data_IF_794254566767
#
_entry.id   IF_794254566767
#
_cell.length_a   1.000
_cell.length_b   1.000
_cell.length_c   1.000
_cell.angle_alpha   90.00
_cell.angle_beta   90.00
_cell.angle_gamma   90.00
#
_symmetry.space_group_name_H-M   'P 1'
#
loop_
_entity.id
_entity.type
_entity.pdbx_description
1 polymer ?
#
# COMPACT_ATOMS: atom_id res chain seq x y z
N UNK A 1 -25.17 3.99 32.06
CA UNK A 1 -25.15 4.77 30.91
C UNK A 1 -25.30 6.20 30.51
N UNK A 2 -23.85 6.61 31.14
CA UNK A 2 -24.18 8.20 30.31
C UNK A 2 -25.17 8.87 29.49
N UNK A 3 -26.04 9.98 30.09
CA UNK A 3 -26.60 10.51 28.89
C UNK A 3 -25.89 11.09 27.67
N UNK A 4 -24.99 11.44 27.66
CA UNK A 4 -23.96 11.85 27.13
C UNK A 4 -23.38 10.58 25.73
N UNK A 5 -23.57 9.16 26.58
CA UNK A 5 -23.17 8.56 25.30
C UNK A 5 -24.48 7.94 24.66
N UNK A 6 -25.71 8.15 25.71
CA UNK A 6 -26.91 8.00 24.43
C UNK A 6 -26.89 9.05 23.45
N UNK A 7 -26.45 10.15 23.29
CA UNK A 7 -26.78 10.87 22.45
C UNK A 7 -25.51 10.86 21.48
N UNK A 8 -24.43 10.24 21.58
CA UNK A 8 -23.13 10.25 20.79
C UNK A 8 -23.77 10.29 19.22
N UNK A 9 -24.88 9.26 19.03
CA UNK A 9 -25.31 8.76 17.51
C UNK A 9 -25.94 9.50 16.80
N UNK A 10 -26.67 10.66 17.69
CA UNK A 10 -27.33 12.19 17.16
C UNK A 10 -25.88 12.84 17.04
N UNK A 11 -25.66 13.27 17.98
CA UNK A 11 -24.38 14.02 17.69
C UNK A 11 -23.37 13.67 16.57
N UNK A 12 -23.50 12.65 16.03
CA UNK A 12 -22.63 12.12 14.76
C UNK A 12 -23.31 12.52 13.27
N UNK A 13 -24.79 12.23 13.17
CA UNK A 13 -25.46 13.07 12.12
C UNK A 13 -25.40 14.51 11.92
N UNK A 14 -24.63 15.30 13.17
CA UNK A 14 -24.89 16.39 13.19
C UNK A 14 -23.30 17.21 13.02
N UNK A 15 -22.90 15.94 12.99
CA UNK A 15 -21.17 16.58 12.26
C UNK A 15 -21.56 16.50 10.44
N UNK A 16 -21.56 17.54 9.96
CA UNK A 16 -21.49 17.72 8.70
C UNK A 16 -21.15 17.38 7.80
N UNK A 17 -20.89 17.81 5.98
CA UNK A 17 -20.61 17.23 5.25
C UNK A 17 -19.21 16.47 5.50
N UNK A 18 -17.99 16.87 6.01
CA UNK A 18 -16.67 16.90 6.15
C UNK A 18 -16.98 15.36 6.84
N UNK A 19 -17.66 14.77 8.28
CA UNK A 19 -17.70 13.86 8.51
C UNK A 19 -17.99 12.50 7.59
N UNK A 20 -19.14 13.02 7.23
CA UNK A 20 -19.74 11.68 6.39
C UNK A 20 -18.57 11.50 5.32
N UNK A 21 -17.63 12.41 4.65
CA UNK A 21 -16.47 12.20 3.18
C UNK A 21 -15.51 11.28 4.22
N UNK A 22 -15.00 11.71 5.56
CA UNK A 22 -13.97 10.76 5.93
C UNK A 22 -14.31 9.62 6.26
N UNK A 23 -15.42 9.67 6.77
CA UNK A 23 -16.03 8.00 7.10
C UNK A 23 -16.31 7.52 6.23
N UNK A 24 -16.23 7.88 4.69
CA UNK A 24 -17.34 7.00 3.39
C UNK A 24 -15.36 6.58 2.38
N UNK A 25 -14.42 7.52 3.18
CA UNK A 25 -13.18 7.41 2.25
C UNK A 25 -12.47 6.39 3.45
N UNK A 26 -12.56 6.15 5.03
CA UNK A 26 -12.20 5.06 5.91
C UNK A 26 -12.87 3.22 5.23
N UNK A 27 -14.77 3.56 5.09
CA UNK A 27 -15.07 2.60 4.29
C UNK A 27 -14.61 2.24 3.10
N UNK A 28 -14.32 3.07 2.47
CA UNK A 28 -13.85 2.31 0.97
C UNK A 28 -12.46 2.09 0.87
N UNK A 29 -11.82 2.57 2.00
CA UNK A 29 -10.29 2.07 2.33
C UNK A 29 -10.28 0.45 2.58
N UNK A 30 -10.81 0.32 3.46
CA UNK A 30 -11.44 -0.86 4.05
C UNK A 30 -11.86 -2.20 3.34
N UNK A 31 -13.17 -1.86 2.02
CA UNK A 31 -13.64 -2.44 0.96
C UNK A 31 -12.44 -2.87 -0.08
N UNK A 32 -11.62 -1.44 -0.49
CA UNK A 32 -10.96 -1.92 -1.81
C UNK A 32 -9.71 -2.90 -0.74
N UNK A 33 -9.37 -2.75 -0.12
CA UNK A 33 -8.06 -3.73 0.59
C UNK A 33 -8.43 -5.31 1.33
N UNK A 34 -9.95 -4.82 1.64
CA UNK A 34 -10.33 -6.43 1.90
C UNK A 34 -10.62 -6.74 0.67
N UNK A 35 -11.52 -7.11 -0.37
CA UNK A 35 -11.58 -6.85 -1.85
C UNK A 35 -10.22 -7.59 -2.51
N UNK A 36 -9.00 -6.72 -2.15
CA UNK A 36 -7.67 -7.53 -2.95
C UNK A 36 -6.84 -7.86 -2.42
N UNK A 37 -7.07 -7.99 -0.86
CA UNK A 37 -6.59 -9.51 0.13
C UNK A 37 -7.36 -10.55 -0.95
N UNK A 38 -8.89 -10.64 -0.48
CA UNK A 38 -9.66 -12.18 -0.86
C UNK A 38 -9.51 -12.40 -2.22
N UNK A 39 -8.92 -11.40 -3.31
CA UNK A 39 -8.50 -11.97 -4.37
C UNK A 39 -7.37 -12.21 -4.77
N UNK A 40 -6.56 -11.84 -3.81
CA UNK A 40 -4.96 -12.37 -4.11
C UNK A 40 -5.12 -13.78 -3.34
N UNK A 41 -5.62 -13.86 -2.18
CA UNK A 41 -6.07 -15.24 -1.30
C UNK A 41 -6.43 -16.57 -2.37
N UNK A 42 -7.58 -15.75 -3.31
CA UNK A 42 -8.55 -16.40 -3.52
C UNK A 42 -7.78 -17.04 -4.67
N UNK A 43 -6.43 -16.33 -5.66
CA UNK A 43 -5.79 -17.03 -6.48
C UNK A 43 -4.51 -17.47 -5.83
N UNK A 44 -4.62 -17.32 -4.86
CA UNK A 44 -3.39 -18.84 -4.19
C UNK A 44 -4.01 -20.20 -4.03
N UNK A 45 -5.72 -19.84 -3.28
CA UNK A 45 -6.13 -21.26 -3.42
C UNK A 45 -6.62 -22.07 -4.53
N UNK A 46 -6.35 -21.05 -5.17
CA UNK A 46 -6.47 -21.47 -7.09
C UNK A 46 -5.12 -22.46 -7.83
N UNK A 47 -4.46 -22.18 -7.83
CA UNK A 47 -3.03 -22.77 -7.57
C UNK A 47 -2.62 -23.94 -6.75
N UNK A 48 -3.26 -23.50 -5.30
CA UNK A 48 -3.00 -25.12 -4.58
C UNK A 48 -3.88 -26.10 -4.86
N UNK A 49 -5.32 -25.64 -5.35
CA UNK A 49 -6.34 -25.99 -5.96
C UNK A 49 -5.76 -27.41 -7.23
N UNK A 50 -4.82 -26.99 -7.82
CA UNK A 50 -4.31 -27.30 -9.56
C UNK A 50 -2.93 -27.90 -9.00
N UNK A 51 -2.27 -27.89 -8.36
CA UNK A 51 -1.39 -28.71 -7.25
C UNK A 51 -1.62 -29.94 -6.90
N UNK A 52 -2.72 -29.90 -5.53
CA UNK A 52 -3.50 -31.44 -5.37
C UNK A 52 -3.80 -32.20 -6.22
N UNK A 53 -4.93 -31.72 -7.31
CA UNK A 53 -5.93 -32.20 -8.46
C UNK A 53 -5.17 -32.23 -9.78
N UNK A 54 -3.94 -31.92 -10.47
CA UNK A 54 -3.32 -31.51 -11.26
C UNK A 54 -3.95 -32.50 -12.23
N UNK A 55 -4.25 -31.91 -13.42
CA UNK A 55 -4.66 -32.37 -14.73
C UNK A 55 -3.77 -32.09 -16.10
N UNK A 56 -3.41 -33.44 -16.13
CA UNK A 56 -2.24 -33.20 -17.36
C UNK A 56 -0.57 -33.13 -17.24
N UNK A 57 0.18 -33.70 -17.95
CA UNK A 57 1.71 -33.53 -17.34
C UNK A 57 2.52 -32.09 -17.11
N UNK A 58 1.79 -31.04 -17.86
CA UNK A 58 2.53 -29.93 -17.63
C UNK A 58 1.78 -29.83 -15.76
N UNK A 59 0.70 -29.68 -15.30
CA UNK A 59 0.10 -29.32 -13.95
C UNK A 59 1.04 -30.13 -13.18
N UNK A 60 1.31 -31.36 -13.40
CA UNK A 60 1.75 -32.51 -12.89
C UNK A 60 3.12 -31.90 -12.76
N UNK A 61 4.44 -31.55 -13.71
CA UNK A 61 5.59 -31.13 -13.35
C UNK A 61 5.71 -29.33 -12.67
N UNK A 62 4.52 -28.61 -13.14
CA UNK A 62 5.03 -27.05 -12.82
C UNK A 62 3.75 -26.68 -11.51
N UNK A 63 3.43 -27.37 -11.46
CA UNK A 63 1.95 -26.53 -10.22
C UNK A 63 2.76 -26.04 -9.63
N UNK A 64 3.11 -26.75 -8.53
CA UNK A 64 4.20 -26.44 -7.39
C UNK A 64 5.10 -25.42 -7.86
N UNK A 65 5.72 -24.70 -8.59
CA UNK A 65 6.44 -23.58 -9.31
C UNK A 65 5.26 -22.49 -9.01
N UNK A 66 4.26 -22.56 -9.73
CA UNK A 66 2.83 -21.58 -9.30
C UNK A 66 2.70 -20.83 -7.64
N UNK A 67 2.80 -22.08 -7.10
CA UNK A 67 1.92 -22.41 -5.91
C UNK A 67 2.91 -21.00 -5.16
N UNK A 68 4.61 -21.24 -5.46
CA UNK A 68 5.53 -20.59 -5.07
C UNK A 68 5.53 -19.12 -5.60
N UNK A 69 5.20 -19.05 -7.19
CA UNK A 69 4.99 -17.46 -7.30
C UNK A 69 3.81 -17.00 -6.67
N UNK A 70 2.43 -17.42 -6.53
CA UNK A 70 1.51 -17.32 -5.59
C UNK A 70 1.81 -16.65 -4.27
N UNK A 71 2.49 -17.29 -3.49
CA UNK A 71 2.69 -17.09 -2.17
C UNK A 71 3.74 -15.94 -2.36
N UNK A 72 4.50 -15.72 -2.84
CA UNK A 72 5.42 -14.05 -3.74
C UNK A 72 4.76 -13.36 -3.99
N UNK A 73 3.43 -13.58 -4.61
CA UNK A 73 2.06 -12.35 -4.77
C UNK A 73 1.77 -11.84 -3.65
N UNK A 74 1.40 -12.88 -2.65
CA UNK A 74 0.69 -12.68 -1.63
C UNK A 74 1.81 -12.06 -0.91
N UNK A 75 2.93 -12.11 -0.61
CA UNK A 75 4.23 -11.65 0.64
C UNK A 75 3.52 -10.23 -0.03
N UNK A 76 3.70 -10.01 -1.29
CA UNK A 76 3.97 -8.50 -2.00
C UNK A 76 3.13 -7.71 -1.93
N UNK A 77 1.91 -8.28 -2.13
CA UNK A 77 0.50 -7.60 -2.18
C UNK A 77 0.08 -7.05 -1.11
N UNK A 78 0.29 -8.09 0.27
CA UNK A 78 0.17 -7.94 2.06
C UNK A 78 0.71 -6.58 2.42
N UNK A 79 1.41 -6.30 2.77
CA UNK A 79 1.94 -5.06 2.87
C UNK A 79 1.10 -3.76 2.59
N UNK A 80 1.33 -3.29 1.73
CA UNK A 80 0.81 -2.23 0.86
C UNK A 80 -0.73 -2.55 1.20
N UNK A 81 -1.62 -3.49 0.96
CA UNK A 81 -2.94 -3.45 2.01
C UNK A 81 -3.20 -2.96 3.47
N UNK A 82 -2.04 -3.93 4.24
CA UNK A 82 -2.37 -3.59 5.51
C UNK A 82 -1.99 -2.14 6.11
N UNK A 83 -0.74 -1.69 5.14
CA UNK A 83 -0.77 -0.23 5.52
C UNK A 83 -1.95 0.55 4.72
N UNK A 84 -2.17 0.55 3.79
CA UNK A 84 -3.95 1.33 3.51
C UNK A 84 -4.82 0.94 4.47
N UNK A 85 -5.04 -0.20 5.21
CA UNK A 85 -6.22 -0.76 6.21
C UNK A 85 -5.76 -0.05 7.50
N UNK A 86 -4.08 0.33 7.84
CA UNK A 86 -4.06 0.63 9.21
C UNK A 86 -3.64 2.35 8.97
N UNK A 87 -3.77 2.95 7.43
CA UNK A 87 -3.89 4.44 7.16
C UNK A 87 -5.46 4.52 7.21
N UNK A 88 -6.41 4.38 6.64
CA UNK A 88 -7.43 4.21 6.99
C UNK A 88 -8.50 4.23 8.18
N UNK A 89 -7.73 3.60 9.35
CA UNK A 89 -8.06 3.55 10.70
C UNK A 89 -7.76 4.95 11.34
N UNK A 90 -6.61 5.53 11.22
CA UNK A 90 -6.29 6.96 11.48
C UNK A 90 -6.47 7.77 11.58
N UNK A 91 -7.61 7.74 10.09
CA UNK A 91 -8.44 8.69 9.32
C UNK A 91 -9.56 9.64 10.28
N UNK A 92 -10.16 8.22 10.81
CA UNK A 92 -11.23 8.63 11.68
C UNK A 92 -10.67 9.61 13.11
N UNK A 93 -9.87 9.09 13.39
CA UNK A 93 -8.95 9.52 15.32
C UNK A 93 -9.23 10.90 14.72
N UNK A 94 -8.10 11.41 14.01
CA UNK A 94 -7.43 12.98 13.72
C UNK A 94 -8.33 13.76 14.12
N UNK A 95 -9.34 13.69 13.17
CA UNK A 95 -10.68 14.95 13.05
C UNK A 95 -11.52 14.92 14.41
N UNK A 96 -11.82 13.72 14.75
CA UNK A 96 -12.54 13.47 15.81
C UNK A 96 -11.95 13.99 17.57
N UNK A 97 -10.60 14.27 17.73
CA UNK A 97 -10.21 14.75 18.52
C UNK A 97 -10.65 16.08 19.04
N UNK A 98 -11.44 17.28 18.23
CA UNK A 98 -11.73 18.12 18.41
C UNK A 98 -13.14 18.07 19.10
N UNK A 99 -13.77 16.75 19.12
CA UNK A 99 -15.33 16.59 19.45
C UNK A 99 -14.86 15.74 20.40
N UNK A 100 -13.71 14.99 20.87
CA UNK A 100 -13.58 14.19 21.77
C UNK A 100 -13.22 15.20 22.64
N UNK A 101 -12.25 16.53 22.25
CA UNK A 101 -12.22 17.42 23.52
C UNK A 101 -13.29 18.16 24.11
N UNK A 102 -14.39 18.46 23.07
CA UNK A 102 -15.92 18.97 23.34
C UNK A 102 -16.43 17.92 24.58
N UNK A 103 -16.37 16.56 23.96
CA UNK A 103 -17.23 15.55 24.84
C UNK A 103 -16.18 15.19 26.38
N UNK A 104 -14.75 15.71 26.32
CA UNK A 104 -13.85 15.24 27.09
C UNK A 104 -14.16 16.98 28.54
N UNK A 105 -14.52 18.04 27.86
CA UNK A 105 -15.17 19.18 28.84
C UNK A 105 -16.77 19.13 29.01
N UNK A 106 -17.22 18.11 28.46
CA UNK A 106 -18.58 17.88 29.24
C UNK A 106 -18.56 16.54 29.95
N UNK A 107 -17.18 15.77 30.64
CA UNK A 107 -17.13 15.50 31.38
C UNK A 107 -17.07 13.64 31.46
N UNK A 108 -16.84 13.15 30.12
CA UNK A 108 -16.81 12.40 29.52
C UNK A 108 -15.37 11.21 29.80
N UNK A 109 -15.22 10.87 30.20
CA UNK A 109 -13.58 10.00 31.21
C UNK A 109 -13.02 9.63 29.44
N UNK A 110 -11.40 9.31 29.84
CA UNK A 110 -10.71 9.30 28.78
C UNK A 110 -11.16 7.39 28.19
N UNK A 111 -11.46 6.74 29.35
CA UNK A 111 -12.06 5.57 28.56
C UNK A 111 -12.94 5.63 28.15
N UNK A 112 -14.12 6.24 28.13
CA UNK A 112 -15.38 6.27 27.14
C UNK A 112 -14.68 6.79 26.26
N UNK A 113 -14.38 8.23 25.95
CA UNK A 113 -13.73 8.64 24.68
C UNK A 113 -13.05 7.14 23.99
N UNK A 114 -12.34 6.53 24.22
CA UNK A 114 -11.46 6.00 23.41
C UNK A 114 -12.01 4.21 23.17
N UNK A 115 -13.38 3.96 23.90
CA UNK A 115 -14.27 2.83 23.51
C UNK A 115 -15.12 3.56 22.64
N UNK A 116 -15.42 4.65 22.20
CA UNK A 116 -16.15 5.19 21.56
C UNK A 116 -15.57 5.39 20.22
N UNK A 117 -14.89 5.67 20.13
CA UNK A 117 -13.44 5.69 18.90
C UNK A 117 -13.14 4.25 18.29
N UNK A 118 -12.83 3.39 19.40
CA UNK A 118 -12.59 2.15 18.23
C UNK A 118 -13.70 1.44 18.09
N UNK A 119 -15.15 1.77 18.91
CA UNK A 119 -16.51 0.68 18.14
C UNK A 119 -16.50 1.55 17.22
N UNK A 120 -16.00 2.91 16.56
CA UNK A 120 -16.97 3.77 15.48
C UNK A 120 -15.68 3.14 14.08
N UNK A 121 -14.45 2.68 14.74
CA UNK A 121 -13.70 2.59 13.65
C UNK A 121 -14.09 0.83 13.38
N UNK A 122 -14.21 0.07 14.03
CA UNK A 122 -14.51 -1.07 14.17
C UNK A 122 -15.80 -1.15 13.57
N UNK A 123 -16.97 -0.30 13.81
CA UNK A 123 -17.55 -0.30 12.60
C UNK A 123 -18.02 0.27 11.30
N UNK A 124 -16.87 1.15 11.17
CA UNK A 124 -16.19 1.82 9.81
C UNK A 124 -15.52 0.17 9.05
N UNK A 125 -14.56 -0.52 9.99
CA UNK A 125 -14.17 -1.71 9.32
C UNK A 125 -15.27 -2.64 8.63
N UNK A 126 -16.26 -3.41 9.77
CA UNK A 126 -17.15 -3.86 9.77
C UNK A 126 -18.02 -3.48 8.17
N UNK A 127 -18.29 -2.65 7.87
CA UNK A 127 -18.89 -1.96 6.68
C UNK A 127 -18.13 -2.10 5.63
N UNK A 128 -16.93 -1.24 5.71
CA UNK A 128 -15.53 -2.14 4.78
C UNK A 128 -15.50 -3.62 4.05
N UNK A 129 -15.70 -4.05 5.25
CA UNK A 129 -15.38 -5.50 4.90
C UNK A 129 -16.05 -6.22 4.33
N UNK A 130 -17.40 -5.69 4.82
CA UNK A 130 -18.67 -6.23 3.94
C UNK A 130 -18.97 -5.50 2.53
N UNK A 131 -18.46 -4.74 2.24
CA UNK A 131 -18.81 -4.21 0.96
C UNK A 131 -16.94 -4.82 0.26
N UNK A 132 -16.07 -4.63 0.45
CA UNK A 132 -14.87 -5.43 -0.17
C UNK A 132 -15.50 -7.22 -0.23
N UNK A 133 -16.05 -8.06 0.19
CA UNK A 133 -17.05 -9.35 -0.01
C UNK A 133 -17.55 -9.10 -1.13
N UNK A 134 -18.41 -7.94 -1.20
CA UNK A 134 -19.27 -7.68 -1.99
C UNK A 134 -18.34 -7.46 -3.90
N UNK A 135 -17.41 -6.38 -3.65
CA UNK A 135 -16.49 -6.66 -4.17
C UNK A 135 -15.82 -7.40 -4.76
N UNK A 136 -15.10 -8.31 -4.35
CA UNK A 136 -14.07 -9.46 -4.26
C UNK A 136 -15.48 -10.34 -4.97
N UNK A 137 -16.55 -10.41 -4.87
CA UNK A 137 -17.75 -11.60 -5.63
C UNK A 137 -17.59 -10.64 -7.03
N UNK A 138 -17.62 -9.74 -6.89
CA UNK A 138 -17.99 -8.91 -8.19
C UNK A 138 -17.22 -9.15 -9.20
N UNK A 139 -15.56 -9.23 -8.56
CA UNK A 139 -14.38 -9.04 -9.43
C UNK A 139 -14.22 -10.57 -9.77
N UNK A 140 -14.84 -11.85 -9.05
CA UNK A 140 -14.79 -13.07 -9.57
C UNK A 140 -15.18 -13.42 -11.05
N UNK A 141 -15.77 -12.85 -11.66
CA UNK A 141 -15.92 -12.99 -12.90
C UNK A 141 -14.96 -12.57 -14.11
N UNK A 142 -14.39 -11.61 -13.56
CA UNK A 142 -12.94 -10.83 -13.87
C UNK A 142 -12.11 -11.51 -14.04
N UNK A 143 -11.24 -12.02 -13.13
CA UNK A 143 -10.35 -13.01 -12.64
C UNK A 143 -10.71 -14.32 -13.46
N UNK A 144 -11.97 -14.67 -13.17
CA UNK A 144 -11.66 -15.95 -14.20
C UNK A 144 -11.58 -15.46 -15.70
N UNK A 145 -11.76 -15.03 -16.41
CA UNK A 145 -11.09 -14.85 -17.94
C UNK A 145 -10.10 -14.92 -18.39
N UNK A 146 -8.99 -15.18 -16.83
CA UNK A 146 -7.40 -14.58 -17.08
C UNK A 146 -6.62 -16.18 -17.08
N UNK A 147 -6.39 -16.60 -18.31
CA UNK A 147 -5.89 -17.89 -18.63
C UNK A 147 -4.52 -18.04 -17.88
N UNK A 148 -4.45 -19.36 -16.83
CA UNK A 148 -3.02 -20.18 -16.62
C UNK A 148 -2.97 -21.33 -16.37
N UNK A 149 -1.89 -21.95 -16.90
CA UNK A 149 -1.73 -23.21 -17.03
C UNK A 149 -2.53 -23.20 -18.25
N UNK A 150 -2.89 -22.58 -19.57
CA UNK A 150 -3.59 -22.85 -20.61
C UNK A 150 -4.89 -23.17 -20.51
N UNK A 151 -5.47 -22.77 -19.46
CA UNK A 151 -6.70 -22.78 -18.94
C UNK A 151 -7.05 -21.70 -17.95
N UNK A 152 -8.32 -20.80 -18.16
CA UNK A 152 -8.89 -19.67 -17.44
C UNK A 152 -8.89 -20.37 -16.12
N UNK A 153 -8.85 -19.98 -14.52
CA UNK A 153 -9.14 -20.30 -13.58
C UNK A 153 -10.75 -19.99 -13.15
N UNK A 154 -11.21 -21.76 -13.14
CA UNK A 154 -12.44 -21.18 -12.80
C UNK A 154 -13.00 -20.44 -11.45
N UNK A 155 -14.52 -19.84 -11.40
CA UNK A 155 -14.94 -19.33 -10.17
C UNK A 155 -14.85 -20.32 -9.00
N UNK A 156 -14.77 -21.38 -9.20
CA UNK A 156 -14.92 -22.50 -7.87
C UNK A 156 -13.38 -22.58 -7.17
N UNK A 157 -12.39 -22.41 -8.42
CA UNK A 157 -10.64 -22.25 -7.70
C UNK A 157 -11.04 -21.21 -6.84
N UNK A 158 -11.34 -19.95 -7.47
CA UNK A 158 -11.00 -18.55 -7.06
C UNK A 158 -11.83 -18.20 -5.21
N UNK A 159 -12.76 -19.04 -5.39
CA UNK A 159 -13.28 -19.18 -4.17
C UNK A 159 -12.99 -19.57 -2.81
N UNK A 160 -12.75 -18.30 -1.82
CA UNK A 160 -12.30 -18.70 -0.94
C UNK A 160 -12.72 -19.51 0.04
N UNK A 161 -13.90 -19.84 0.29
CA UNK A 161 -15.01 -20.16 1.08
C UNK A 161 -15.32 -19.68 1.96
N UNK A 162 -16.26 -19.68 2.67
CA UNK A 162 -17.28 -19.23 3.32
C UNK A 162 -16.37 -18.71 5.02
N UNK A 163 -15.50 -19.87 5.83
CA UNK A 163 -14.48 -19.76 6.53
C UNK A 163 -13.79 -18.56 6.45
N UNK A 164 -12.89 -18.45 5.35
CA UNK A 164 -11.88 -17.39 5.04
C UNK A 164 -12.88 -15.94 4.57
N UNK A 165 -14.01 -16.18 4.43
CA UNK A 165 -15.13 -14.59 4.33
C UNK A 165 -15.60 -13.99 5.26
N UNK A 166 -15.93 -15.66 6.93
CA UNK A 166 -15.91 -15.28 8.10
C UNK A 166 -14.54 -14.36 8.53
N UNK A 167 -13.45 -14.74 8.72
CA UNK A 167 -12.30 -14.37 9.12
C UNK A 167 -11.76 -13.44 8.95
N UNK A 168 -12.18 -12.78 7.21
CA UNK A 168 -12.39 -11.52 6.84
C UNK A 168 -13.11 -10.43 7.53
N UNK A 169 -14.07 -10.68 7.33
CA UNK A 169 -15.62 -10.06 7.76
C UNK A 169 -14.93 -9.58 9.52
N UNK A 170 -15.04 -10.82 10.42
CA UNK A 170 -14.56 -10.39 11.70
C UNK A 170 -12.88 -9.65 12.10
N UNK A 171 -12.12 -10.45 11.22
CA UNK A 171 -10.67 -9.83 11.46
C UNK A 171 -10.24 -8.56 10.92
N UNK A 172 -10.99 -7.90 9.66
CA UNK A 172 -10.81 -6.73 9.53
C UNK A 172 -11.33 -5.36 10.66
N UNK A 173 -12.84 -5.42 11.43
CA UNK A 173 -13.24 -5.13 12.47
C UNK A 173 -12.25 -4.91 13.73
N UNK A 174 -11.50 -5.97 13.77
CA UNK A 174 -10.67 -6.66 15.26
C UNK A 174 -9.75 -5.61 15.24
N UNK A 175 -8.73 -5.71 13.63
CA UNK A 175 -7.49 -4.68 13.07
C UNK A 175 -7.38 -4.00 13.34
N UNK A 176 -8.96 -2.96 12.61
CA UNK A 176 -9.53 -1.62 12.64
C UNK A 176 -9.44 -1.25 14.36
N UNK A 177 -9.95 -2.01 15.00
CA UNK A 177 -10.23 -1.66 16.37
C UNK A 177 -8.59 -1.99 17.26
N UNK A 178 -7.94 -2.30 16.88
CA UNK A 178 -6.55 -2.35 17.49
C UNK A 178 -5.65 -1.27 17.16
N UNK A 179 -5.60 -0.72 15.85
CA UNK A 179 -5.12 0.40 14.84
C UNK A 179 -5.75 1.68 15.31
N UNK A 180 -6.70 1.48 15.75
CA UNK A 180 -7.65 2.98 16.32
C UNK A 180 -7.10 3.26 18.18
N UNK A 181 -7.00 1.90 18.65
CA UNK A 181 -6.57 2.25 19.99
C UNK A 181 -5.13 2.28 20.22
N UNK A 182 -4.15 2.18 19.11
CA UNK A 182 -3.03 2.37 19.44
C UNK A 182 -2.60 4.04 19.04
N UNK A 183 -3.21 4.46 18.02
CA UNK A 183 -3.51 5.30 17.31
C UNK A 183 -4.05 6.38 18.29
N UNK A 184 -4.84 6.38 19.62
CA UNK A 184 -5.48 6.67 20.23
C UNK A 184 -4.22 6.71 21.71
N UNK A 185 -3.92 5.41 22.11
CA UNK A 185 -2.63 5.67 23.23
C UNK A 185 -1.26 6.74 22.80
N UNK A 186 -0.91 7.00 21.93
CA UNK A 186 0.11 8.36 21.83
C UNK A 186 -0.74 9.68 22.53
N UNK A 187 -2.19 9.50 22.39
CA UNK A 187 -2.65 11.24 22.54
C UNK A 187 -2.96 11.07 24.43
N UNK A 188 -3.43 9.88 24.61
CA UNK A 188 -3.83 9.86 26.02
C UNK A 188 -2.41 10.26 26.61
N UNK A 189 -1.65 9.81 26.40
CA UNK A 189 0.02 9.32 27.42
C UNK A 189 0.54 10.79 27.09
N UNK A 190 0.39 11.54 26.57
CA UNK A 190 1.04 13.28 27.13
C UNK A 190 0.40 14.49 26.17
N UNK A 191 -0.65 14.84 26.75
CA UNK A 191 -1.59 16.39 26.48
C UNK A 191 -0.65 17.35 26.16
N UNK A 192 0.83 17.53 26.66
CA UNK A 192 1.32 18.50 26.44
C UNK A 192 2.59 18.17 25.82
N UNK A 193 2.87 17.27 24.77
CA UNK A 193 4.10 16.88 23.72
C UNK A 193 3.01 17.39 22.31
N UNK A 194 2.35 17.99 22.42
CA UNK A 194 1.13 18.61 21.54
C UNK A 194 1.85 20.08 21.25
N UNK A 195 1.97 20.71 22.46
CA UNK A 195 2.41 22.18 23.01
C UNK A 195 3.55 22.29 22.79
N UNK A 196 4.37 21.22 23.11
CA UNK A 196 5.78 21.82 23.00
C UNK A 196 6.04 20.69 21.16
N UNK A 197 6.01 21.48 19.98
CA UNK A 197 6.22 20.61 18.93
C UNK A 197 7.43 20.04 19.06
N UNK A 198 7.84 18.79 19.56
CA UNK A 198 9.10 17.74 19.89
C UNK A 198 9.24 17.13 18.18
N UNK A 199 10.61 17.50 17.73
CA UNK A 199 11.34 16.85 16.66
C UNK A 199 10.67 15.15 17.22
N UNK A 200 10.28 14.64 16.38
CA UNK A 200 10.70 12.76 16.54
C UNK A 200 11.86 12.70 16.66
N UNK A 201 12.24 11.75 17.25
CA UNK A 201 13.58 11.16 17.08
C UNK A 201 14.30 10.87 16.06
N UNK A 202 15.40 11.33 15.86
CA UNK A 202 16.32 10.71 14.79
C UNK A 202 16.13 9.44 14.41
N UNK A 203 16.22 9.10 13.04
CA UNK A 203 15.96 7.91 11.99
C UNK A 203 17.46 7.26 12.36
N UNK A 204 17.68 6.17 12.42
CA UNK A 204 18.98 5.52 12.85
C UNK A 204 20.10 5.15 10.98
N UNK A 205 20.72 5.13 11.19
CA UNK A 205 21.67 4.71 9.80
C UNK A 205 21.73 3.17 10.17
N UNK A 206 21.75 2.30 11.04
CA UNK A 206 21.73 1.21 11.54
C UNK A 206 20.25 0.83 10.33
N UNK A 207 19.42 1.27 10.15
CA UNK A 207 18.25 0.79 9.58
C UNK A 207 19.20 0.08 8.18
N UNK A 208 20.04 1.07 7.43
CA UNK A 208 20.07 0.58 5.93
C UNK A 208 21.36 -0.74 5.72
N UNK A 209 21.97 -0.77 7.13
CA UNK A 209 22.81 -1.95 7.30
C UNK A 209 21.68 -3.19 7.56
N UNK A 210 20.87 -3.07 8.44
CA UNK A 210 19.70 -4.57 7.90
C UNK A 210 19.03 -4.11 7.02
N UNK A 211 18.58 -3.06 5.92
CA UNK A 211 18.57 -3.69 4.92
C UNK A 211 19.14 -4.14 4.05
N UNK A 212 20.09 -3.69 3.87
CA UNK A 212 21.34 -4.60 3.11
C UNK A 212 21.60 -5.43 3.07
N UNK A 213 21.61 -6.17 4.79
CA UNK A 213 22.14 -7.48 5.08
C UNK A 213 20.84 -8.24 4.99
N UNK A 214 19.30 -7.89 4.65
CA UNK A 214 18.31 -8.58 4.21
C UNK A 214 18.06 -9.10 2.74
N UNK A 215 18.54 -8.14 2.04
CA UNK A 215 18.53 -7.82 0.77
C UNK A 215 19.46 -9.01 0.52
N UNK A 216 21.10 -8.98 1.01
CA UNK A 216 22.12 -10.27 0.70
C UNK A 216 21.54 -11.17 1.20
N UNK A 217 20.78 -11.21 2.21
CA UNK A 217 20.16 -12.71 2.46
C UNK A 217 19.21 -13.29 1.72
N UNK A 218 18.27 -12.89 0.89
CA UNK A 218 17.93 -12.94 -0.16
C UNK A 218 18.79 -13.34 -1.29
N UNK A 219 19.65 -12.98 -1.86
CA UNK A 219 20.63 -13.19 -2.90
C UNK A 219 21.54 -14.51 -2.55
N UNK A 220 21.66 -14.51 -1.36
CA UNK A 220 22.69 -16.11 -0.84
C UNK A 220 21.50 -16.91 -0.93
N UNK A 221 20.20 -16.47 -0.57
CA UNK A 221 19.39 -17.83 -0.23
C UNK A 221 19.20 -18.32 -2.03
N UNK A 222 19.16 -17.56 -3.10
CA UNK A 222 18.58 -17.03 -4.56
C UNK A 222 19.80 -18.67 -5.11
N UNK A 223 21.12 -18.61 -4.24
CA UNK A 223 21.99 -19.19 -4.70
C UNK A 223 21.86 -21.00 -4.20
N UNK A 224 21.59 -21.15 -3.21
CA UNK A 224 20.98 -22.15 -2.39
C UNK A 224 20.19 -23.01 -3.31
N UNK A 225 20.95 -24.60 -3.87
CA UNK A 225 21.07 -25.61 -4.31
C UNK A 225 20.80 -26.67 -3.68
N UNK A 226 19.38 -28.17 -4.19
CA UNK A 226 19.57 -28.73 -3.53
C UNK A 226 18.90 -29.27 -2.00
N UNK A 227 18.16 -28.06 -1.71
CA UNK A 227 17.17 -28.34 -0.53
C UNK A 227 16.11 -28.81 -0.69
N UNK A 228 15.16 -29.68 -0.12
CA UNK A 228 13.68 -29.72 -0.49
C UNK A 228 13.35 -28.59 -0.81
N UNK A 229 12.12 -28.81 -1.96
CA UNK A 229 11.02 -27.63 -2.55
C UNK A 229 10.64 -26.93 -0.71
N UNK A 230 10.26 -27.45 0.00
CA UNK A 230 9.42 -27.09 0.93
C UNK A 230 10.62 -25.57 1.61
N UNK A 231 11.47 -26.57 2.13
CA UNK A 231 12.75 -25.50 2.55
C UNK A 231 13.45 -24.48 2.05
N UNK A 232 13.39 -24.63 0.44
CA UNK A 232 13.59 -23.47 -0.54
C UNK A 232 12.48 -22.56 -0.42
N UNK A 233 11.15 -23.20 -0.55
CA UNK A 233 10.07 -22.17 -0.76
C UNK A 233 10.27 -21.02 0.85
N UNK A 234 10.27 -21.97 1.72
CA UNK A 234 10.18 -21.10 2.91
C UNK A 234 11.74 -19.82 3.36
N UNK A 235 12.62 -21.06 2.82
CA UNK A 235 14.01 -19.85 3.12
C UNK A 235 13.37 -18.54 2.05
N UNK A 236 13.00 -18.67 0.16
CA UNK A 236 12.70 -17.84 -0.83
C UNK A 236 11.52 -16.52 -0.07
N UNK A 237 10.60 -17.42 0.46
CA UNK A 237 9.43 -16.34 0.74
C UNK A 237 10.24 -15.65 2.18
N UNK A 238 10.64 -16.07 3.06
CA UNK A 238 11.42 -15.74 4.57
C UNK A 238 12.11 -14.72 4.27
N UNK A 239 12.92 -15.12 3.21
CA UNK A 239 14.08 -13.69 2.97
C UNK A 239 13.51 -12.68 2.16
N UNK A 240 12.53 -13.11 1.14
CA UNK A 240 11.65 -11.91 1.11
C UNK A 240 11.10 -11.03 1.38
N UNK A 241 10.27 -11.31 2.58
CA UNK A 241 9.31 -11.19 3.43
C UNK A 241 10.10 -10.14 4.01
N UNK A 242 11.66 -10.87 4.49
CA UNK A 242 12.34 -9.68 5.91
C UNK A 242 12.58 -8.39 4.98
N UNK A 243 13.02 -8.70 3.67
CA UNK A 243 13.86 -7.40 2.71
C UNK A 243 12.31 -6.68 2.67
N UNK A 244 11.15 -7.03 2.39
CA UNK A 244 10.43 -6.16 2.35
C UNK A 244 9.52 -5.46 3.72
N UNK A 245 9.87 -6.16 4.67
CA UNK A 245 10.04 -5.77 6.12
C UNK A 245 10.73 -4.54 6.40
N UNK A 246 11.83 -4.63 6.04
CA UNK A 246 13.14 -3.88 6.24
C UNK A 246 12.77 -2.38 5.20
N UNK A 247 12.30 -2.04 4.37
CA UNK A 247 11.83 -1.58 3.35
C UNK A 247 10.62 -0.34 3.81
N UNK A 248 10.39 -1.24 5.14
CA UNK A 248 9.20 0.17 6.02
C UNK A 248 9.88 0.49 6.83
N UNK A 249 11.63 0.09 7.77
CA UNK A 249 12.42 0.69 8.27
C UNK A 249 13.31 1.53 7.82
N UNK A 250 13.60 1.96 6.28
CA UNK A 250 14.75 2.57 5.97
C UNK A 250 13.81 3.68 4.89
N UNK A 251 12.34 3.09 4.30
CA UNK A 251 11.69 3.77 3.81
C UNK A 251 11.49 5.76 4.56
N UNK A 252 10.82 6.02 5.95
CA UNK A 252 11.04 7.37 6.31
C UNK A 252 12.64 7.51 6.68
N UNK A 253 13.66 6.79 6.73
CA UNK A 253 14.80 7.92 6.65
C UNK A 253 15.44 8.22 5.16
N UNK A 254 15.27 7.63 4.03
CA UNK A 254 15.55 7.79 3.23
C UNK A 254 15.06 8.71 2.68
N UNK A 255 13.35 9.22 2.88
CA UNK A 255 12.48 10.69 2.45
C UNK A 255 12.88 11.60 2.78
N UNK A 256 13.39 11.45 4.46
CA UNK A 256 13.75 12.53 5.28
C UNK A 256 15.53 12.97 4.79
N UNK A 257 16.15 12.18 4.71
CA UNK A 257 17.57 12.15 4.39
C UNK A 257 17.25 12.87 2.79
N UNK A 258 16.42 12.78 1.78
CA UNK A 258 16.70 13.69 0.59
C UNK A 258 15.68 14.83 0.86
N UNK A 259 14.80 14.97 1.81
CA UNK A 259 14.08 16.34 1.87
C UNK A 259 14.80 17.32 2.48
N UNK A 260 15.88 16.78 3.70
CA UNK A 260 17.21 17.51 4.15
C UNK A 260 17.78 17.89 2.70
N UNK A 261 18.32 17.34 2.12
CA UNK A 261 19.18 17.58 0.92
C UNK A 261 18.82 18.53 -0.60
N UNK A 262 17.15 17.82 -0.53
CA UNK A 262 16.42 18.91 -1.38
C UNK A 262 16.30 20.18 -0.62
N UNK A 263 15.88 20.53 0.31
CA UNK A 263 15.55 21.61 1.39
C UNK A 263 17.49 22.32 1.12
N UNK A 264 18.61 22.16 1.13
CA UNK A 264 19.73 22.85 1.01
C UNK A 264 20.10 22.92 -0.45
N UNK A 265 19.46 22.30 -1.50
CA UNK A 265 19.62 23.02 -2.66
C UNK A 265 18.20 23.68 -3.40
N UNK A 266 17.33 24.15 -2.73
CA UNK A 266 16.16 24.87 -3.21
C UNK A 266 16.21 25.78 -3.85
N UNK A 267 15.94 26.05 -4.82
CA UNK A 267 16.02 27.59 -5.63
C UNK A 267 14.80 27.91 -5.84
N UNK A 268 13.60 27.27 -5.41
CA UNK A 268 12.29 28.19 -5.69
C UNK A 268 11.14 27.84 -4.11
N UNK A 269 10.67 28.91 -3.71
CA UNK A 269 9.81 28.80 -2.43
C UNK A 269 8.96 27.42 -2.50
N UNK A 270 8.12 26.65 -3.84
CA UNK A 270 7.62 25.61 -3.90
C UNK A 270 8.94 24.66 -3.52
N UNK A 271 9.36 25.02 -3.84
CA UNK A 271 10.69 23.37 -3.63
C UNK A 271 11.15 23.61 -2.55
N UNK A 272 11.41 24.22 -1.82
CA UNK A 272 11.89 24.81 -0.20
C UNK A 272 10.47 24.58 0.66
N UNK A 273 8.94 24.74 0.76
CA UNK A 273 8.31 24.29 1.33
C UNK A 273 7.63 22.98 1.49
N UNK A 274 8.29 22.44 0.01
CA UNK A 274 8.05 20.96 -0.28
C UNK A 274 9.12 20.14 0.32
N UNK A 275 10.19 20.42 0.19
CA UNK A 275 11.18 19.45 0.80
C UNK A 275 11.04 19.98 2.82
N UNK A 276 11.12 20.96 3.16
CA UNK A 276 10.99 21.46 4.53
C UNK A 276 9.45 20.29 4.74
N UNK A 277 8.95 20.59 4.42
CA UNK A 277 7.70 19.48 4.54
C UNK A 277 7.74 18.17 4.75
N UNK A 278 8.53 17.42 3.81
CA UNK A 278 9.09 16.11 3.63
C UNK A 278 10.04 15.74 4.72
N UNK A 279 10.82 16.80 4.99
CA UNK A 279 12.00 16.43 6.25
C UNK A 279 11.18 16.51 7.84
N UNK A 280 10.19 17.31 7.83
CA UNK A 280 9.64 17.64 8.97
C UNK A 280 8.72 16.20 9.33
N UNK A 281 7.90 15.45 8.23
CA UNK A 281 7.21 14.57 8.70
C UNK A 281 7.26 13.31 7.42
N UNK A 282 8.93 12.91 7.30
CA UNK A 282 8.61 11.90 6.79
C UNK A 282 8.07 10.38 6.74
N UNK A 283 7.87 10.34 7.93
CA UNK A 283 6.82 9.49 8.25
C UNK A 283 5.60 9.05 7.39
N UNK A 284 4.70 10.15 7.33
CA UNK A 284 3.78 10.26 6.67
C UNK A 284 4.25 10.61 5.51
N UNK A 285 4.99 10.97 4.44
CA UNK A 285 5.59 10.67 3.29
C UNK A 285 5.28 9.39 3.00
N UNK A 286 5.76 8.36 4.04
CA UNK A 286 6.29 7.09 3.49
C UNK A 286 4.90 6.57 3.28
N UNK A 287 3.82 6.62 4.23
CA UNK A 287 2.90 6.30 4.57
C UNK A 287 2.01 6.18 3.25
N UNK A 288 1.67 7.17 2.50
CA UNK A 288 1.31 7.70 1.31
C UNK A 288 1.89 6.84 0.51
N UNK A 289 2.92 6.75 -0.03
CA UNK A 289 3.97 6.51 -1.32
C UNK A 289 4.36 4.89 -0.70
N UNK A 290 4.74 4.55 0.27
CA UNK A 290 5.62 3.10 0.89
C UNK A 290 4.91 1.99 -0.32
N UNK A 291 3.69 2.32 -0.66
CA UNK A 291 3.27 0.81 -0.97
C UNK A 291 3.64 0.95 -3.07
N UNK A 292 3.54 2.26 -3.33
CA UNK A 292 4.16 2.73 -4.68
C UNK A 292 5.81 1.89 -4.71
N UNK A 293 6.40 1.92 -3.73
CA UNK A 293 7.85 1.15 -3.28
C UNK A 293 8.12 -0.43 -3.89
N UNK A 294 7.10 -0.96 -3.47
CA UNK A 294 6.57 -2.29 -3.92
C UNK A 294 6.40 -2.59 -4.89
N UNK A 295 5.00 -1.62 -5.76
CA UNK A 295 5.00 -1.46 -7.65
C UNK A 295 6.35 -1.47 -7.82
N UNK A 296 7.09 0.00 -7.56
CA UNK A 296 8.22 -0.10 -7.79
C UNK A 296 9.17 -1.44 -7.92
N UNK A 297 9.29 -2.37 -6.77
CA UNK A 297 10.23 -3.51 -7.36
C UNK A 297 9.27 -4.44 -7.80
N UNK A 298 7.91 -4.86 -8.22
CA UNK A 298 7.66 -5.70 -8.71
C UNK A 298 7.77 -5.19 -10.47
N UNK A 299 7.57 -4.01 -10.48
CA UNK A 299 8.32 -3.33 -12.02
C UNK A 299 9.46 -4.05 -12.39
N UNK A 300 10.58 -3.65 -11.46
CA UNK A 300 12.15 -3.87 -11.66
C UNK A 300 12.20 -5.55 -11.63
N UNK A 301 11.70 -6.36 -10.85
CA UNK A 301 11.66 -8.11 -11.28
C UNK A 301 11.61 -8.11 -12.31
N UNK A 302 9.73 -7.49 -12.90
CA UNK A 302 9.36 -7.56 -13.99
C UNK A 302 10.18 -7.27 -15.32
N UNK A 303 11.13 -6.39 -15.08
CA UNK A 303 12.00 -6.19 -16.08
C UNK A 303 13.31 -7.22 -16.78
N UNK A 304 13.30 -8.08 -15.92
CA UNK A 304 14.25 -9.18 -16.28
C UNK A 304 13.51 -10.35 -16.70
N UNK A 305 12.31 -10.49 -16.50
CA UNK A 305 11.47 -11.68 -17.71
C UNK A 305 11.94 -11.99 -18.93
N UNK A 306 11.99 -10.55 -19.55
CA UNK A 306 12.01 -11.05 -21.33
C UNK A 306 13.53 -11.74 -21.54
N UNK A 307 14.48 -11.46 -20.54
CA UNK A 307 15.69 -12.24 -20.90
C UNK A 307 15.58 -13.84 -20.89
N UNK A 308 14.27 -14.25 -19.60
CA UNK A 308 14.33 -15.48 -19.55
C UNK A 308 13.60 -16.47 -20.34
N UNK A 309 13.26 -15.55 -21.24
CA UNK A 309 12.27 -15.94 -22.38
C UNK A 309 13.19 -16.10 -24.06
N UNK A 310 14.59 -15.33 -23.73
CA UNK A 310 15.17 -14.84 -24.89
C UNK A 310 16.26 -16.36 -24.95
N UNK A 311 16.45 -16.61 -23.88
CA UNK A 311 17.65 -17.74 -23.72
C UNK A 311 16.92 -19.08 -23.07
N UNK A 312 16.05 -19.18 -23.44
CA UNK A 312 15.07 -20.60 -23.07
C UNK A 312 15.66 -21.60 -24.94
N UNK A 313 16.45 -22.16 -24.53
CA UNK A 313 16.84 -23.27 -25.74
C UNK A 313 15.25 -23.91 -26.33
N UNK A 314 14.96 -24.52 -27.79
CA UNK A 314 13.98 -24.72 -27.77
C UNK A 314 12.87 -26.04 -27.33
N UNK A 315 13.91 -26.26 -26.77
CA UNK A 315 13.64 -27.65 -25.86
C UNK A 315 12.55 -27.51 -25.01
N UNK A 316 11.32 -28.10 -24.84
CA UNK A 316 10.25 -27.96 -24.12
C UNK A 316 10.60 -28.29 -22.32
N UNK A 317 10.32 -27.67 -21.91
CA UNK A 317 10.12 -27.61 -20.04
C UNK A 317 9.70 -28.64 -20.13
N UNK A 318 8.43 -29.28 -20.18
CA UNK A 318 8.08 -30.74 -20.62
C UNK A 318 8.00 -31.29 -21.41
N UNK A 319 8.13 -32.89 -21.03
CA UNK A 319 8.32 -33.73 -22.40
C UNK A 319 6.85 -33.73 -23.10
N UNK A 320 7.34 -34.02 -24.41
CA UNK A 320 6.03 -34.20 -25.52
C UNK A 320 5.12 -33.03 -25.28
N UNK A 321 5.19 -31.83 -24.68
CA UNK A 321 4.64 -30.02 -24.90
C UNK A 321 5.19 -29.13 -25.61
N UNK A 322 5.42 -29.29 -26.85
CA UNK A 322 6.27 -27.95 -27.11
C UNK A 322 5.69 -26.29 -27.04
N UNK A 323 4.34 -26.30 -26.30
CA UNK A 323 4.04 -25.02 -26.21
C UNK A 323 4.13 -24.87 -24.29
N UNK A 324 5.13 -25.83 -24.11
CA UNK A 324 5.21 -25.38 -22.42
C UNK A 324 6.12 -24.36 -21.77
N UNK A 325 7.16 -24.21 -22.56
CA UNK A 325 7.83 -22.57 -23.05
C UNK A 325 7.27 -21.63 -22.81
N UNK A 326 6.59 -21.29 -23.95
CA UNK A 326 5.48 -20.96 -24.19
C UNK A 326 4.27 -20.15 -23.11
N UNK A 327 3.52 -21.00 -22.37
CA UNK A 327 2.51 -21.20 -21.62
C UNK A 327 3.19 -20.62 -20.20
N UNK A 328 4.28 -21.19 -19.89
CA UNK A 328 4.96 -21.21 -18.29
C UNK A 328 5.45 -18.92 -18.67
N UNK A 329 6.09 -19.27 -19.60
CA UNK A 329 6.04 -17.44 -19.90
C UNK A 329 5.73 -16.59 -19.48
N UNK A 330 4.53 -17.27 -20.37
CA UNK A 330 2.98 -16.30 -21.01
C UNK A 330 2.11 -16.12 -19.37
N UNK A 331 2.35 -16.92 -18.75
CA UNK A 331 2.01 -16.66 -17.48
C UNK A 331 3.03 -16.45 -16.75
N UNK A 332 3.94 -16.52 -16.14
CA UNK A 332 4.90 -15.79 -15.27
C UNK A 332 4.36 -14.27 -15.72
N UNK A 333 4.26 -13.46 -16.91
CA UNK A 333 4.83 -12.05 -17.31
C UNK A 333 2.69 -11.92 -16.94
N UNK A 334 1.84 -12.69 -17.15
CA UNK A 334 0.80 -12.23 -16.87
C UNK A 334 0.92 -11.85 -15.22
N UNK A 335 0.91 -12.94 -14.56
CA UNK A 335 1.28 -13.16 -12.99
C UNK A 335 2.00 -11.48 -12.36
N UNK A 336 3.14 -11.64 -13.02
CA UNK A 336 3.95 -10.73 -12.85
C UNK A 336 3.09 -8.72 -12.87
N UNK A 337 2.25 -9.02 -13.98
CA UNK A 337 1.36 -7.59 -14.57
C UNK A 337 0.17 -7.51 -14.30
N UNK A 338 -0.40 -8.71 -13.42
CA UNK A 338 -1.71 -8.37 -12.58
C UNK A 338 -1.03 -8.35 -11.14
N UNK A 339 0.04 -8.79 -10.40
CA UNK A 339 0.75 -8.17 -9.06
C UNK A 339 0.76 -6.69 -9.40
N UNK A 340 1.80 -6.19 -10.36
CA UNK A 340 1.90 -4.87 -10.58
C UNK A 340 0.74 -3.86 -10.84
N UNK A 341 -0.58 -4.36 -11.32
CA UNK A 341 -1.33 -3.48 -11.54
C UNK A 341 -2.05 -3.47 -9.67
N UNK A 342 -2.35 -4.39 -9.79
CA UNK A 342 -3.09 -4.50 -8.44
C UNK A 342 -2.20 -3.59 -6.95
N UNK A 343 -0.76 -3.43 -7.08
CA UNK A 343 0.14 -2.59 -6.22
C UNK A 343 -0.12 -1.16 -6.79
N UNK A 344 -0.01 -1.03 -7.93
CA UNK A 344 -0.38 0.43 -8.22
C UNK A 344 -1.66 1.02 -7.93
N UNK A 345 -2.44 0.03 -8.13
CA UNK A 345 -4.25 0.56 -7.77
C UNK A 345 -4.19 0.83 -5.99
N UNK A 346 -3.58 0.06 -5.45
CA UNK A 346 -3.52 0.19 -4.05
C UNK A 346 -2.19 1.22 -3.64
N UNK A 347 -1.50 1.53 -4.16
CA UNK A 347 -0.65 2.21 -3.78
C UNK A 347 -1.35 3.78 -4.37
N UNK A 348 -1.94 4.24 -5.65
CA UNK A 348 -3.02 4.93 -6.00
C UNK A 348 -4.02 5.58 -4.86
N UNK A 349 -5.09 4.46 -4.53
CA UNK A 349 -6.21 4.51 -3.30
C UNK A 349 -5.33 5.19 -2.15
N UNK A 350 -4.08 4.56 -1.63
CA UNK A 350 -3.42 5.15 -0.18
C UNK A 350 -2.98 6.45 -0.60
N UNK A 351 -2.47 7.00 -1.56
CA UNK A 351 -2.18 8.20 -2.51
C UNK A 351 -3.40 9.09 -2.47
N UNK A 352 -4.07 9.01 -2.70
CA UNK A 352 -5.36 9.41 -3.08
C UNK A 352 -6.26 9.86 -1.57
N UNK A 353 -6.29 8.83 -0.62
CA UNK A 353 -6.93 9.20 0.48
C UNK A 353 -6.04 9.69 1.35
N UNK A 354 -4.56 9.62 0.89
CA UNK A 354 -3.76 10.15 2.21
C UNK A 354 -3.14 11.92 1.60
N UNK A 355 -3.92 12.12 0.32
CA UNK A 355 -4.00 13.07 0.00
C UNK A 355 -5.32 14.47 0.33
N UNK A 356 -5.90 13.05 0.47
CA UNK A 356 -7.43 14.13 0.47
C UNK A 356 -7.49 14.33 1.92
N UNK A 357 -6.97 13.34 3.01
CA UNK A 357 -6.75 13.85 4.38
C UNK A 357 -5.84 14.94 4.99
N UNK A 358 -4.70 15.06 4.18
CA UNK A 358 -4.06 16.17 4.50
C UNK A 358 -4.18 17.46 4.31
N UNK A 359 -5.43 17.41 3.01
CA UNK A 359 -5.60 18.90 2.16
C UNK A 359 -6.91 19.18 3.74
N UNK A 360 -7.24 18.31 4.09
CA UNK A 360 -8.78 17.92 5.64
C UNK A 360 -8.06 18.69 6.62
N UNK A 361 -6.82 18.14 6.64
CA UNK A 361 -6.18 18.22 8.28
C UNK A 361 -5.50 19.95 8.16
N UNK A 362 -5.08 20.10 7.35
CA UNK A 362 -4.48 21.58 6.85
C UNK A 362 -5.16 22.31 6.86
N UNK A 363 -6.54 22.27 6.19
CA UNK A 363 -7.83 23.11 5.74
C UNK A 363 -7.05 25.19 6.86
N UNK A 364 -7.41 24.62 7.86
CA UNK A 364 -7.04 26.17 8.77
C UNK A 364 -5.39 26.99 8.38
N UNK A 365 -4.65 25.94 7.79
CA UNK A 365 -3.04 26.30 7.63
C UNK A 365 -3.24 27.16 6.13
N UNK A 366 -4.12 26.45 5.01
CA UNK A 366 -3.77 26.50 3.85
C UNK A 366 -5.16 28.03 3.83
N UNK A 367 -5.84 28.06 4.83
CA UNK A 367 -6.82 29.50 4.92
C UNK A 367 -6.15 30.43 5.39
N UNK A 368 -5.19 30.56 6.67
CA UNK A 368 -4.67 31.68 6.90
C UNK A 368 -3.19 32.09 5.77
N UNK A 369 -2.67 30.97 5.31
CA UNK A 369 -1.56 31.38 4.10
C UNK A 369 -2.11 32.41 3.01
N UNK A 370 -3.76 31.80 2.54
CA UNK A 370 -4.38 32.73 1.43
C UNK A 370 -4.32 33.75 1.96
N UNK A 371 -5.02 33.97 3.31
CA UNK A 371 -5.65 34.96 3.74
C UNK A 371 -4.33 36.09 4.14
N UNK A 372 -3.16 35.92 4.30
CA UNK A 372 -1.97 36.07 4.33
C UNK A 372 -1.27 36.78 2.91
N UNK A 373 -1.62 36.84 1.84
CA UNK A 373 -1.88 36.63 0.33
C UNK A 373 -0.45 35.92 -0.38
N UNK A 374 -0.61 34.43 0.30
CA UNK A 374 -0.11 33.50 -0.05
C UNK A 374 -0.92 32.99 -1.78
N UNK A 375 -0.32 32.90 -3.08
CA UNK A 375 -1.13 32.49 -4.44
C UNK A 375 -1.32 30.96 -4.10
N UNK A 376 -2.43 30.65 -4.52
CA UNK A 376 -3.20 29.61 -4.63
C UNK A 376 -2.44 28.12 -5.39
N UNK A 377 -1.96 29.13 -6.65
CA UNK A 377 -0.97 28.17 -7.46
C UNK A 377 0.61 27.89 -6.85
N UNK A 378 0.73 28.27 -5.98
CA UNK A 378 2.00 27.95 -4.92
C UNK A 378 1.96 27.17 -4.44
N UNK A 379 0.51 27.01 -3.44
CA UNK A 379 0.02 26.15 -3.31
C UNK A 379 0.07 24.36 -3.58
N UNK A 380 -0.80 24.79 -4.75
CA UNK A 380 -0.74 23.89 -5.61
C UNK A 380 0.44 23.35 -5.87
N UNK A 381 1.11 23.89 -6.80
CA UNK A 381 2.74 23.76 -6.93
C UNK A 381 3.37 22.80 -5.67
N UNK A 382 3.48 23.26 -4.84
CA UNK A 382 3.95 22.68 -3.58
C UNK A 382 3.43 21.08 -3.21
N UNK A 383 2.18 21.03 -3.29
CA UNK A 383 1.43 19.48 -3.29
C UNK A 383 1.58 18.83 -4.20
N UNK A 384 1.86 19.30 -5.41
CA UNK A 384 2.00 18.30 -6.51
C UNK A 384 3.54 17.96 -6.19
N UNK A 385 4.70 18.39 -5.69
CA UNK A 385 5.76 18.29 -5.37
C UNK A 385 6.28 17.28 -4.35
N UNK A 386 5.00 17.48 -3.25
CA UNK A 386 5.46 16.55 -1.90
C UNK A 386 4.33 15.34 -2.31
N UNK A 387 3.84 15.12 -4.01
CA UNK A 387 3.59 13.88 -3.89
C UNK A 387 4.49 12.90 -4.78
N UNK A 388 4.81 13.97 -5.88
CA UNK A 388 5.88 13.45 -7.13
C UNK A 388 7.23 12.92 -6.46
N UNK A 389 7.72 13.61 -6.04
CA UNK A 389 9.14 13.56 -5.61
C UNK A 389 9.42 12.59 -4.62
N UNK A 390 9.05 11.76 -3.85
CA UNK A 390 8.76 11.10 -2.83
C UNK A 390 8.22 9.63 -3.77
N UNK A 391 7.52 10.14 -4.84
CA UNK A 391 6.89 8.97 -5.82
C UNK A 391 7.76 8.32 -6.94
N UNK A 392 8.51 9.47 -6.84
CA UNK A 392 10.01 8.88 -8.22
C UNK A 392 11.38 8.06 -7.29
N UNK A 393 10.93 9.05 -5.77
CA UNK A 393 12.31 8.27 -5.95
C UNK A 393 12.51 6.64 -4.77
N UNK A 394 11.15 6.53 -4.33
CA UNK A 394 10.57 5.20 -3.76
C UNK A 394 10.17 4.70 -5.04
N UNK A 395 9.63 5.00 -6.04
CA UNK A 395 9.76 3.82 -7.17
C UNK A 395 10.83 3.29 -8.18
N UNK A 396 11.59 4.65 -8.48
CA UNK A 396 12.47 3.95 -9.27
C UNK A 396 13.47 3.54 -8.25
N UNK A 397 13.96 3.87 -6.80
CA UNK A 397 14.95 3.36 -5.80
C UNK A 397 14.41 1.80 -5.78
N UNK A 398 13.11 1.44 -6.04
CA UNK A 398 12.55 -0.25 -5.74
C UNK A 398 13.01 -0.58 -6.66
N UNK A 399 12.73 0.04 -7.68
CA UNK A 399 12.89 -1.07 -8.95
C UNK A 399 14.20 -1.47 -9.40
N UNK A 400 15.42 -0.11 -8.82
CA UNK A 400 17.10 -0.41 -8.60
C UNK A 400 16.99 -1.74 -7.77
N UNK A 401 16.64 -1.71 -6.76
CA UNK A 401 16.87 -2.33 -5.77
C UNK A 401 16.23 -3.91 -5.83
N UNK A 402 15.32 -3.72 -6.29
CA UNK A 402 14.91 -5.45 -7.70
C UNK A 402 16.14 -5.84 -8.38
N UNK A 403 16.40 -5.00 -9.28
CA UNK A 403 17.26 -5.56 -10.18
C UNK A 403 18.29 -5.46 -9.57
N UNK A 404 19.11 -4.99 -8.71
CA UNK A 404 20.19 -5.71 -8.06
C UNK A 404 20.13 -7.10 -7.06
N UNK A 405 18.62 -7.25 -5.99
CA UNK A 405 18.16 -8.11 -5.81
C UNK A 405 18.25 -9.32 -6.83
N UNK A 406 17.70 -9.13 -7.97
CA UNK A 406 17.94 -10.34 -8.99
C UNK A 406 18.67 -10.53 -9.99
N UNK A 407 19.77 -10.06 -9.79
CA UNK A 407 21.11 -10.00 -10.50
C UNK A 407 21.73 -11.42 -10.10
N UNK A 408 21.90 -12.26 -9.17
CA UNK A 408 22.39 -13.30 -9.27
C UNK A 408 21.47 -14.29 -9.70
N UNK A 409 20.04 -14.03 -10.31
CA UNK A 409 19.27 -14.80 -10.95
C UNK A 409 19.47 -15.23 -12.27
N UNK A 410 19.67 -13.76 -12.70
CA UNK A 410 19.94 -13.59 -13.99
C UNK A 410 21.15 -12.98 -14.95
N UNK A 411 21.93 -12.62 -13.82
CA UNK A 411 23.54 -11.86 -14.63
C UNK A 411 23.37 -10.85 -14.48
N UNK A 412 24.48 -9.92 -14.88
CA UNK A 412 24.04 -8.96 -15.74
C UNK A 412 23.34 -8.43 -16.80
N UNK A 413 23.40 -9.83 -17.59
CA UNK A 413 22.44 -9.78 -19.21
C UNK A 413 20.68 -9.10 -19.26
N UNK A 414 20.21 -9.29 -17.63
CA UNK A 414 18.99 -8.84 -17.26
C UNK A 414 18.99 -7.52 -17.57
N UNK A 415 20.01 -6.44 -17.51
CA UNK A 415 20.63 -5.07 -17.49
C UNK A 415 20.63 -4.60 -19.22
N UNK A 416 20.84 -5.37 -19.58
CA UNK A 416 21.16 -5.19 -21.31
C UNK A 416 20.09 -5.38 -22.12
N UNK A 417 19.02 -6.14 -22.18
CA UNK A 417 17.90 -6.14 -22.57
C UNK A 417 16.80 -4.89 -23.03
N UNK A 418 16.82 -4.16 -23.91
CA UNK A 418 15.95 -3.22 -24.16
C UNK A 418 14.56 -2.80 -24.08
N UNK A 419 14.29 -4.52 -24.15
CA UNK A 419 12.44 -4.70 -23.69
C UNK A 419 12.33 -4.45 -22.42
N UNK A 420 13.03 -5.28 -21.87
CA UNK A 420 13.41 -5.45 -20.60
C UNK A 420 12.83 -3.42 -19.63
N UNK A 421 14.06 -2.95 -19.91
CA UNK A 421 14.26 -1.61 -19.63
C UNK A 421 13.05 -0.81 -20.05
N UNK A 422 12.39 -0.58 -21.25
CA UNK A 422 11.23 -0.42 -22.05
C UNK A 422 10.04 -0.79 -21.32
N UNK A 423 9.94 -1.83 -20.66
CA UNK A 423 8.95 -2.55 -19.52
C UNK A 423 8.83 -2.08 -18.43
N UNK A 424 9.58 -1.92 -17.71
CA UNK A 424 10.11 -0.84 -16.67
C UNK A 424 9.81 0.25 -16.87
N UNK A 425 10.11 0.81 -17.75
CA UNK A 425 10.04 2.76 -17.85
C UNK A 425 8.90 2.65 -17.83
N UNK A 426 7.56 2.01 -18.84
CA UNK A 426 6.03 2.10 -19.44
C UNK A 426 5.55 1.72 -18.48
N UNK A 427 6.51 0.71 -17.30
CA UNK A 427 5.09 0.51 -15.85
C UNK A 427 5.39 1.46 -15.17
N UNK A 428 6.34 2.00 -15.16
CA UNK A 428 7.03 2.84 -13.82
C UNK A 428 6.06 4.33 -14.32
N UNK A 429 6.43 5.07 -15.26
CA UNK A 429 5.52 6.17 -15.71
C UNK A 429 4.32 5.78 -15.95
N UNK A 430 3.35 4.93 -16.54
CA UNK A 430 2.08 4.10 -15.99
C UNK A 430 1.41 4.28 -14.61
N UNK A 431 2.01 3.65 -14.06
CA UNK A 431 1.93 3.66 -12.44
C UNK A 431 1.73 5.19 -11.72
N UNK A 432 3.16 5.87 -12.26
CA UNK A 432 3.13 7.18 -11.58
C UNK A 432 1.90 7.78 -11.72
N UNK A 433 1.37 7.83 -13.14
CA UNK A 433 0.55 8.87 -13.98
C UNK A 433 -0.59 8.00 -13.20
N UNK A 434 -1.49 6.49 -13.00
CA UNK A 434 -2.28 6.71 -12.56
C UNK A 434 -2.20 7.43 -11.09
N UNK A 435 -1.47 7.15 -10.34
CA UNK A 435 -1.23 7.76 -8.86
C UNK A 435 -1.02 9.30 -8.91
N UNK A 436 -0.75 9.53 -9.34
CA UNK A 436 -1.00 11.43 -10.14
C UNK A 436 -2.55 12.05 -10.67
N UNK A 437 -3.01 10.64 -11.21
CA UNK A 437 -4.60 11.26 -11.71
C UNK A 437 -5.26 11.24 -10.37
N UNK A 438 -4.87 9.77 -9.60
CA UNK A 438 -5.90 10.29 -8.47
C UNK A 438 -6.17 10.86 -7.45
N UNK A 439 -4.40 11.89 -7.43
CA UNK A 439 -4.15 12.50 -6.64
C UNK A 439 -4.65 13.89 -7.03
N UNK A 440 -4.79 14.06 -8.30
CA UNK A 440 -5.29 15.30 -8.19
C UNK A 440 -6.77 15.39 -8.31
N UNK A 441 -7.56 14.07 -8.33
CA UNK A 441 -9.19 14.13 -7.89
C UNK A 441 -9.22 15.05 -6.63
N UNK A 442 -8.65 14.97 -5.84
CA UNK A 442 -8.13 15.93 -4.28
C UNK A 442 -8.51 17.53 -4.45
N UNK A 443 -8.14 17.89 -5.90
CA UNK A 443 -8.06 19.71 -6.55
C UNK A 443 -9.28 19.90 -6.17
N UNK A 444 -10.95 19.72 -6.39
CA UNK A 444 -11.90 20.44 -6.23
C UNK A 444 -11.99 19.98 -4.39
N UNK A 445 -11.57 19.16 -4.11
CA UNK A 445 -11.54 19.11 -2.64
C UNK A 445 -10.85 20.32 -1.99
N UNK A 446 -9.99 20.58 -2.12
CA UNK A 446 -8.90 21.51 -1.65
C UNK A 446 -9.61 22.79 -2.32
N UNK A 447 -10.01 23.08 -3.42
CA UNK A 447 -11.20 24.81 -3.90
C UNK A 447 -12.06 24.81 -2.93
N UNK A 448 -13.02 23.25 -2.68
CA UNK A 448 -14.06 23.27 -2.12
C UNK A 448 -13.43 23.90 -0.39
N UNK A 449 -12.50 23.77 0.00
CA UNK A 449 -12.17 24.22 1.45
C UNK A 449 -11.53 25.05 1.69
N UNK A 450 -11.00 25.86 0.38
CA UNK A 450 -10.77 27.25 0.44
C UNK A 450 -11.89 28.29 0.44
N UNK A 451 -13.18 28.04 -0.56
CA UNK A 451 -14.02 28.98 -0.59
C UNK A 451 -14.87 28.63 0.65
N UNK A 452 -14.85 27.68 1.65
CA UNK A 452 -15.12 27.81 2.95
C UNK A 452 -14.41 29.09 3.54
N UNK A 453 -14.62 30.07 3.81
CA UNK A 453 -13.56 30.58 4.19
C UNK A 453 -14.15 31.61 5.64
N UNK A 454 -14.88 30.78 6.29
CA UNK A 454 -15.53 30.77 7.44
C UNK A 454 -14.30 30.11 8.59
N UNK A 455 -13.80 30.85 8.91
CA UNK A 455 -12.79 31.00 10.29
C UNK A 455 -13.04 31.31 11.39
N UNK A 456 -14.11 30.78 11.82
CA UNK A 456 -14.91 30.38 13.16
C UNK A 456 -13.74 30.29 13.95
N UNK A 457 -13.81 31.58 14.60
CA UNK A 457 -13.23 31.41 16.39
C UNK A 457 -13.63 30.47 17.04
N UNK A 458 -12.82 29.24 17.13
CA UNK A 458 -13.00 28.58 18.12
C UNK A 458 -13.41 29.74 19.72
#
# INVERSE_FOLDING_TARGET
MNAVLALAPRLRSAGGRDDRLTTALAVAAFAVTTALTLSVIGGLMGFMARDRNPVGAYQEELSASYVIFAWVAVVLLMVPLVTLAGSAARLGVSRRDARLATLRLLGVTPREVVVLTVLETAWQGLLGALAGVLGYLALLPVWSRIPFMGEPLSMGELWVGPWVVIAAVLGVPVLAAISGMVSLRRVVVSPLGVARRQTPPGLRAIRVLVTVAAMGSFMVATMVSGLPMVALMILLIGTLGIGFATMNLIGPWTLGLVGRLQARWARTPAQLLAARRLADDPRAAWRVVGGLGLAGFVAGALAVVPVLTAGTSDEPIVKGDPTSVATFTGDLMRGAMLTLVIAFLVAAAAAGIGQAATVLDRRREYALQVLAGTPVDLLDRVRRREVLVPMLLVGVGSAAAALVMMSPLFGLAGLSDPRGLLLLVGCLAGGCALVMAVTETSRPLLRSVLAQTQVRPD
#
